data_IF_553661622962
#
_entry.id   IF_553661622962
#
_cell.length_a   1.000
_cell.length_b   1.000
_cell.length_c   1.000
_cell.angle_alpha   90.00
_cell.angle_beta   90.00
_cell.angle_gamma   90.00
#
_symmetry.space_group_name_H-M   'P 1'
#
loop_
_entity.id
_entity.type
_entity.pdbx_description
1 polymer ?
#
# COMPACT_ATOMS: atom_id res chain seq x y z
N UNK A 1 -0.16 -7.68 -2.33
CA UNK A 1 -1.18 -6.23 -1.84
C UNK A 1 -1.83 -7.37 -0.92
N UNK A 2 -2.48 -7.11 0.58
CA UNK A 2 -2.69 -7.44 1.49
C UNK A 2 -4.35 -6.72 1.76
N UNK A 3 -5.47 -6.86 1.93
CA UNK A 3 -6.24 -5.52 2.05
C UNK A 3 -7.00 -6.75 2.97
N UNK A 4 -6.58 -6.46 4.84
CA UNK A 4 -7.41 -7.18 5.96
C UNK A 4 -9.09 -6.95 5.93
N UNK A 5 -9.24 -5.72 5.46
CA UNK A 5 -10.77 -5.38 5.80
C UNK A 5 -11.46 -5.98 4.38
N UNK A 6 -11.08 -5.90 3.25
CA UNK A 6 -11.95 -6.30 1.70
C UNK A 6 -12.22 -7.85 1.88
N UNK A 7 -10.73 -8.56 1.79
CA UNK A 7 -10.33 -9.98 2.12
C UNK A 7 -10.77 -10.90 3.47
N UNK A 8 -11.34 -10.19 4.76
CA UNK A 8 -11.75 -10.12 5.52
C UNK A 8 -10.93 -11.56 6.30
N UNK A 9 -9.47 -10.82 6.34
CA UNK A 9 -8.77 -11.69 7.03
C UNK A 9 -8.41 -10.47 8.39
N UNK A 10 -9.23 -11.41 9.24
CA UNK A 10 -9.20 -10.78 10.77
C UNK A 10 -7.51 -10.73 11.76
N UNK A 11 -6.93 -9.75 11.57
CA UNK A 11 -6.05 -9.27 12.30
C UNK A 11 -5.71 -9.06 13.90
N UNK A 12 -7.09 -9.68 14.29
CA UNK A 12 -7.49 -9.62 15.73
C UNK A 12 -7.07 -10.89 16.01
N UNK A 13 -7.05 -11.92 15.43
CA UNK A 13 -7.53 -13.16 15.92
C UNK A 13 -5.98 -13.93 15.06
N UNK A 14 -5.72 -15.19 16.09
CA UNK A 14 -4.43 -15.82 15.26
C UNK A 14 -4.38 -15.95 13.62
N UNK A 15 -5.39 -17.03 13.67
CA UNK A 15 -6.31 -17.24 12.15
C UNK A 15 -5.40 -16.16 11.18
N UNK A 16 -6.24 -14.79 11.19
CA UNK A 16 -5.47 -14.03 10.39
C UNK A 16 -4.43 -13.36 10.27
N UNK A 17 -3.99 -13.82 11.54
CA UNK A 17 -2.15 -13.07 12.08
C UNK A 17 -1.64 -14.26 11.28
N UNK A 18 -2.04 -15.59 11.59
CA UNK A 18 -1.22 -16.43 10.70
C UNK A 18 -0.89 -16.78 9.23
N UNK A 19 -2.50 -16.20 8.51
CA UNK A 19 -2.58 -16.53 7.29
C UNK A 19 -2.06 -14.50 6.41
N UNK A 20 -1.79 -14.06 7.25
CA UNK A 20 -0.51 -13.11 6.73
C UNK A 20 0.62 -13.25 6.81
N UNK A 21 1.14 -13.96 7.97
CA UNK A 21 2.68 -14.21 8.12
C UNK A 21 2.95 -15.64 7.31
N UNK A 22 2.48 -16.24 6.64
CA UNK A 22 2.70 -17.05 5.81
C UNK A 22 2.77 -16.33 4.29
N UNK A 23 2.17 -15.13 4.05
CA UNK A 23 2.10 -14.59 2.73
C UNK A 23 3.24 -13.69 3.04
N UNK A 24 3.89 -13.30 4.37
CA UNK A 24 4.80 -12.55 4.67
C UNK A 24 6.19 -13.48 4.13
N UNK A 25 5.94 -14.82 4.15
CA UNK A 25 7.24 -15.54 4.12
C UNK A 25 7.49 -16.55 2.90
N UNK A 26 6.09 -16.29 2.00
CA UNK A 26 5.97 -16.49 0.98
C UNK A 26 6.56 -15.23 -0.30
N UNK A 27 6.30 -14.03 0.18
CA UNK A 27 6.85 -12.71 -0.46
C UNK A 27 8.69 -13.02 -0.30
N UNK A 28 8.98 -13.14 0.50
CA UNK A 28 10.69 -13.39 0.63
C UNK A 28 10.80 -14.51 -0.43
N UNK A 29 10.70 -15.67 -0.34
CA UNK A 29 10.86 -16.45 -1.31
C UNK A 29 10.60 -15.99 -2.77
N UNK A 30 9.64 -15.42 -3.09
CA UNK A 30 9.29 -14.54 -4.45
C UNK A 30 10.13 -13.17 -4.84
N UNK A 31 10.99 -12.56 -3.18
CA UNK A 31 11.40 -11.62 -3.76
C UNK A 31 10.36 -10.64 -4.33
N UNK A 32 9.70 -10.29 -3.47
CA UNK A 32 8.40 -9.35 -3.78
C UNK A 32 8.21 -8.81 -2.31
N UNK A 33 8.06 -7.55 -2.62
CA UNK A 33 7.76 -6.07 -1.36
C UNK A 33 5.98 -6.90 -1.12
N UNK A 34 5.79 -6.64 -0.11
CA UNK A 34 4.42 -6.84 0.33
C UNK A 34 3.85 -5.15 0.76
N UNK A 35 2.47 -5.04 0.39
CA UNK A 35 1.76 -3.55 0.45
C UNK A 35 0.67 -4.20 1.27
N UNK A 36 0.40 -3.80 2.46
CA UNK A 36 -0.56 -3.97 3.30
C UNK A 36 -1.83 -2.93 3.65
N UNK A 37 -2.94 -3.11 3.66
CA UNK A 37 -3.48 -1.96 4.08
C UNK A 37 -3.43 -1.36 5.25
N UNK A 38 -3.21 -0.31 5.90
CA UNK A 38 -3.16 0.10 7.27
C UNK A 38 -4.68 0.90 7.32
N UNK A 39 -4.79 1.07 8.54
CA UNK A 39 -6.08 2.03 9.23
C UNK A 39 -7.27 1.17 8.89
N UNK A 40 -8.34 1.75 9.06
CA UNK A 40 -9.56 1.55 9.07
C UNK A 40 -10.09 1.65 7.66
N UNK A 41 -11.38 0.90 7.41
CA UNK A 41 -12.10 0.58 5.73
C UNK A 41 -13.60 1.13 5.65
N UNK A 42 -14.05 2.60 5.81
CA UNK A 42 -15.01 2.99 6.30
C UNK A 42 -16.21 2.32 5.44
N UNK A 43 -15.78 2.30 3.96
CA UNK A 43 -16.59 1.78 2.69
C UNK A 43 -16.81 0.26 3.18
N UNK A 44 -15.94 -0.90 3.29
CA UNK A 44 -16.16 -1.87 3.52
C UNK A 44 -17.94 -2.22 4.03
N UNK A 45 -18.40 -3.31 3.30
CA UNK A 45 -19.43 -3.90 3.27
C UNK A 45 -19.68 -4.51 5.41
N UNK A 46 -18.47 -5.35 5.38
CA UNK A 46 -19.06 -6.07 6.65
C UNK A 46 -17.92 -4.80 7.92
N UNK A 47 -19.44 -4.54 8.59
CA UNK A 47 -19.06 -3.40 9.77
C UNK A 47 -18.09 -3.99 10.77
N UNK A 48 -17.82 -5.56 10.81
CA UNK A 48 -16.62 -5.97 11.96
C UNK A 48 -15.27 -5.94 11.29
N UNK A 49 -15.36 -6.10 9.84
CA UNK A 49 -14.23 -6.29 8.92
C UNK A 49 -13.35 -4.74 8.72
N UNK A 50 -13.80 -3.47 8.96
CA UNK A 50 -13.76 -2.39 8.77
C UNK A 50 -12.37 -1.74 9.56
N UNK A 51 -12.22 -2.69 10.61
CA UNK A 51 -10.74 -2.55 11.53
C UNK A 51 -10.13 -3.57 11.44
N UNK A 52 -9.86 -4.15 10.59
CA UNK A 52 -8.95 -5.53 10.77
C UNK A 52 -7.44 -5.09 10.22
N UNK A 53 -7.32 -3.65 9.55
CA UNK A 53 -6.18 -3.38 9.30
C UNK A 53 -5.96 -2.16 10.22
N UNK A 54 -6.18 -2.18 10.94
CA UNK A 54 -6.00 -1.20 12.09
C UNK A 54 -4.12 -1.75 12.90
N UNK A 55 -3.77 -0.25 13.28
CA UNK A 55 -1.86 -0.44 13.84
C UNK A 55 -2.03 -0.99 15.03
N UNK A 56 -3.18 -1.66 15.81
CA UNK A 56 -3.62 -2.07 16.96
C UNK A 56 -3.23 -3.60 16.78
N UNK A 57 -3.67 -4.23 15.70
CA UNK A 57 -3.68 -5.48 14.96
C UNK A 57 -2.48 -5.63 14.00
N UNK A 58 -2.09 -4.82 13.15
CA UNK A 58 -0.81 -4.88 12.57
C UNK A 58 0.31 -5.47 13.62
N UNK A 59 0.36 -4.70 14.62
CA UNK A 59 1.20 -4.71 15.71
C UNK A 59 1.17 -6.27 16.20
N UNK A 60 0.15 -7.12 16.00
CA UNK A 60 0.45 -8.46 16.62
C UNK A 60 0.84 -9.33 15.12
N UNK A 61 1.26 -8.69 14.15
CA UNK A 61 1.92 -9.71 13.05
C UNK A 61 3.67 -9.56 13.39
N UNK A 62 4.37 -10.58 13.37
CA UNK A 62 5.16 -11.08 13.12
C UNK A 62 6.05 -10.46 11.87
N UNK A 63 6.61 -9.35 11.47
CA UNK A 63 7.15 -8.85 10.77
C UNK A 63 8.36 -9.11 10.39
N UNK A 64 9.16 -9.74 11.54
CA UNK A 64 10.61 -10.18 10.83
C UNK A 64 10.52 -11.97 10.17
N UNK A 65 9.33 -12.17 9.55
CA UNK A 65 9.21 -13.58 8.62
C UNK A 65 9.42 -12.96 7.50
N UNK A 66 9.69 -11.62 7.09
CA UNK A 66 10.54 -11.23 5.55
C UNK A 66 11.33 -10.73 6.10
N UNK A 67 12.22 -10.16 4.75
CA UNK A 67 13.15 -9.07 5.04
C UNK A 67 13.01 -7.99 3.60
N UNK A 68 12.37 -8.82 2.72
CA UNK A 68 11.79 -7.64 1.70
C UNK A 68 10.92 -6.79 2.29
N UNK A 69 11.32 -5.52 1.43
CA UNK A 69 10.10 -4.36 2.08
C UNK A 69 8.52 -4.58 2.19
N UNK A 70 8.25 -4.24 3.20
CA UNK A 70 6.72 -4.16 3.71
C UNK A 70 6.05 -2.82 3.70
N UNK A 71 5.51 -2.44 2.77
CA UNK A 71 4.67 -0.69 2.78
C UNK A 71 3.53 -0.77 3.46
N UNK A 72 3.06 -0.63 4.71
CA UNK A 72 1.94 -0.01 5.24
C UNK A 72 1.66 0.78 4.51
N UNK A 73 0.03 1.02 3.44
CA UNK A 73 -0.41 1.81 2.60
C UNK A 73 -1.48 2.62 4.02
N UNK A 74 -1.16 4.01 3.61
CA UNK A 74 -1.91 5.06 4.26
C UNK A 74 -1.24 5.37 5.60
N UNK A 75 -0.24 4.77 5.73
CA UNK A 75 0.66 4.76 6.94
C UNK A 75 0.34 4.38 8.66
N UNK A 76 -1.32 3.72 7.99
CA UNK A 76 -2.06 3.17 9.32
C UNK A 76 -3.03 4.16 9.64
N UNK A 77 -2.95 5.26 8.65
CA UNK A 77 -3.46 6.57 9.00
C UNK A 77 -5.00 6.59 8.83
N UNK A 78 -5.59 5.95 7.40
CA UNK A 78 -6.71 6.07 6.78
C UNK A 78 -7.97 5.79 8.30
N UNK A 79 -8.94 6.62 7.73
CA UNK A 79 -10.07 6.68 8.75
C UNK A 79 -9.79 6.93 9.68
N UNK A 80 -8.66 7.22 10.34
CA UNK A 80 -8.81 7.94 11.45
C UNK A 80 -8.83 9.36 11.89
N UNK A 81 -9.22 10.35 13.14
CA UNK A 81 -9.39 11.41 13.16
C UNK A 81 -7.62 12.13 13.34
N UNK A 82 -7.06 13.32 13.26
CA UNK A 82 -5.83 14.16 14.10
C UNK A 82 -5.79 13.57 15.27
N UNK A 83 -6.68 13.94 15.88
CA UNK A 83 -6.63 13.26 17.63
C UNK A 83 -5.85 11.97 17.49
N UNK A 84 -7.01 11.21 17.33
CA UNK A 84 -6.72 9.59 17.27
C UNK A 84 -5.41 9.24 16.29
N UNK A 85 -5.19 9.71 15.11
CA UNK A 85 -3.96 9.65 14.62
C UNK A 85 -2.43 9.52 15.65
N UNK A 86 -2.91 10.90 16.52
CA UNK A 86 -1.50 11.42 17.37
C UNK A 86 -2.10 10.47 18.48
N UNK A 87 -2.81 10.19 19.36
CA UNK A 87 -2.97 9.40 20.56
C UNK A 87 -2.73 8.11 20.21
N UNK A 88 -3.53 7.60 19.36
CA UNK A 88 -3.49 6.13 19.28
C UNK A 88 -2.66 5.02 18.06
N UNK A 89 -2.69 5.77 17.24
CA UNK A 89 -2.24 5.02 15.53
C UNK A 89 -0.40 4.87 15.94
N UNK A 90 -0.10 6.60 15.47
CA UNK A 90 1.08 6.68 15.48
C UNK A 90 2.11 6.34 16.63
N UNK A 91 1.96 6.26 17.56
CA UNK A 91 3.12 5.58 19.12
C UNK A 91 2.86 4.08 18.82
N UNK A 92 1.87 3.33 17.95
CA UNK A 92 1.92 1.86 17.58
C UNK A 92 3.14 1.65 16.45
N UNK A 93 2.58 2.46 15.24
CA UNK A 93 3.54 2.41 14.19
C UNK A 93 4.75 2.64 14.40
N UNK A 94 5.58 3.99 14.91
CA UNK A 94 6.86 4.08 15.51
C UNK A 94 7.52 2.83 16.20
N UNK A 95 6.96 2.44 17.30
CA UNK A 95 7.32 1.44 17.77
C UNK A 95 7.94 0.10 16.81
N UNK A 96 6.99 -0.26 15.92
CA UNK A 96 7.16 -1.15 15.13
C UNK A 96 8.29 -0.77 13.58
N UNK A 97 8.27 0.53 13.56
CA UNK A 97 9.63 1.16 12.93
C UNK A 97 10.96 1.03 13.30
N UNK A 98 10.75 1.08 14.37
CA UNK A 98 12.01 0.94 15.80
C UNK A 98 12.44 -0.36 15.84
N UNK A 99 11.68 -1.39 15.24
CA UNK A 99 11.70 -2.64 15.93
C UNK A 99 12.36 -3.81 14.33
N UNK A 100 11.61 -2.88 13.19
CA UNK A 100 11.77 -3.26 11.55
C UNK A 100 12.29 -2.67 11.30
N UNK A 101 13.60 -2.46 9.87
CA UNK A 101 13.86 -1.66 8.94
C UNK A 101 13.69 -1.59 7.86
N UNK A 102 13.31 -2.87 7.44
CA UNK A 102 12.08 -2.95 5.71
C UNK A 102 10.84 -3.07 5.79
N UNK A 103 10.11 -2.13 7.02
CA UNK A 103 9.46 -1.24 7.30
C UNK A 103 8.96 0.06 6.49
N UNK A 104 7.98 0.11 5.52
CA UNK A 104 7.50 1.68 5.14
C UNK A 104 6.43 1.83 4.88
N UNK A 105 5.81 3.04 4.65
CA UNK A 105 4.16 3.28 4.81
C UNK A 105 4.55 4.31 3.45
N UNK A 106 3.54 4.74 2.86
CA UNK A 106 2.62 5.74 1.96
C UNK A 106 1.92 6.72 2.16
N UNK A 107 1.95 7.34 1.48
CA UNK A 107 1.17 8.96 1.49
C UNK A 107 0.12 8.82 1.21
N UNK A 108 -0.77 7.91 0.76
CA UNK A 108 -2.08 7.50 -0.10
C UNK A 108 -3.15 7.95 1.09
N UNK A 109 -4.33 8.49 0.27
CA UNK A 109 -5.59 8.38 1.19
C UNK A 109 -5.36 9.09 2.69
N UNK A 110 -4.29 10.16 2.79
CA UNK A 110 -3.81 10.52 4.03
C UNK A 110 -4.28 12.38 3.74
N UNK A 111 -5.00 12.70 5.12
CA UNK A 111 -5.28 13.93 4.62
C UNK A 111 -4.61 14.75 5.75
N UNK A 112 -4.49 16.01 5.18
CA UNK A 112 -3.62 17.31 5.12
C UNK A 112 -2.62 17.13 6.90
N UNK A 113 -3.60 17.37 7.41
CA UNK A 113 -2.90 17.19 9.21
C UNK A 113 -2.17 16.18 9.76
N UNK A 114 -3.09 14.58 9.27
CA UNK A 114 -2.57 13.31 9.25
C UNK A 114 -0.96 13.04 8.37
N UNK A 115 -1.30 13.64 7.97
CA UNK A 115 0.24 13.74 7.08
C UNK A 115 1.52 14.54 7.78
N UNK A 116 0.91 15.63 7.92
CA UNK A 116 2.13 16.61 8.39
C UNK A 116 2.57 15.44 10.07
N UNK A 117 1.96 15.12 10.07
CA UNK A 117 1.93 14.36 11.68
C UNK A 117 3.04 13.30 11.25
N UNK A 118 2.74 12.65 10.10
CA UNK A 118 3.33 11.24 9.37
C UNK A 118 4.64 11.93 9.21
N UNK A 119 4.80 12.59 8.32
CA UNK A 119 6.24 13.36 7.82
C UNK A 119 7.41 13.62 9.03
N UNK A 120 6.71 14.09 10.18
CA UNK A 120 7.31 14.34 11.31
C UNK A 120 7.77 13.00 12.39
N UNK A 121 6.89 12.13 12.16
CA UNK A 121 7.30 11.05 12.87
C UNK A 121 8.22 9.91 12.46
N UNK A 122 8.32 9.69 10.86
CA UNK A 122 9.40 9.28 10.36
C UNK A 122 10.26 9.46 9.21
N UNK A 123 11.78 8.78 9.35
CA UNK A 123 12.53 8.91 8.29
C UNK A 123 12.18 8.94 6.74
N UNK A 124 11.71 10.39 5.77
CA UNK A 124 11.28 10.42 4.87
C UNK A 124 12.03 9.33 3.77
N UNK A 125 13.33 8.85 4.28
CA UNK A 125 13.64 7.61 3.31
C UNK A 125 12.74 6.55 3.59
N UNK A 126 11.96 5.88 4.20
CA UNK A 126 10.79 5.13 4.76
C UNK A 126 9.50 5.62 4.37
N UNK A 127 9.34 6.56 3.60
CA UNK A 127 7.44 7.29 3.18
C UNK A 127 7.83 6.84 1.47
N UNK A 128 6.68 6.60 0.70
CA UNK A 128 6.76 6.53 -0.38
C UNK A 128 5.37 7.45 -0.59
N UNK A 129 5.65 7.87 -1.51
CA UNK A 129 4.39 8.63 -2.46
C UNK A 129 3.54 7.48 -2.97
N UNK A 130 2.22 7.80 -2.78
CA UNK A 130 0.81 7.29 -3.11
C UNK A 130 -0.32 8.28 -3.13
N UNK A 131 -1.05 8.26 -4.47
CA UNK A 131 -1.86 9.21 -4.86
C UNK A 131 -3.26 8.69 -4.57
N UNK A 132 -3.53 7.25 -4.63
CA UNK A 132 -5.20 6.34 -4.30
C UNK A 132 -5.43 7.05 -5.76
N UNK A 133 -5.43 6.56 -6.94
CA UNK A 133 -5.40 7.28 -7.84
C UNK A 133 -6.92 6.90 -8.38
N UNK A 134 -7.60 5.99 -7.47
CA UNK A 134 -8.77 5.72 -7.96
C UNK A 134 -9.89 6.51 -7.74
N UNK A 135 -9.93 7.12 -6.33
CA UNK A 135 -10.14 7.76 -5.19
C UNK A 135 -10.11 9.24 -4.88
N UNK A 136 -8.44 9.93 -5.66
CA UNK A 136 -8.53 10.96 -5.32
C UNK A 136 -7.49 11.40 -7.01
N UNK A 137 -7.59 12.43 -7.23
CA UNK A 137 -6.69 12.93 -8.47
C UNK A 137 -5.36 13.11 -8.18
N UNK A 138 -4.62 12.05 -8.74
CA UNK A 138 -3.25 12.46 -7.98
C UNK A 138 -2.16 13.74 -8.36
N UNK A 139 -3.16 14.88 -8.73
CA UNK A 139 -1.88 15.76 -8.47
C UNK A 139 -2.29 16.35 -7.68
N UNK A 140 -3.97 16.24 -6.73
CA UNK A 140 -3.99 16.84 -5.69
C UNK A 140 -3.66 16.30 -4.49
N UNK A 141 -2.84 14.77 -4.53
CA UNK A 141 -2.17 14.20 -3.76
C UNK A 141 -0.63 14.39 -3.09
N UNK A 142 -0.32 14.88 -4.70
CA UNK A 142 0.98 15.85 -4.95
C UNK A 142 0.88 16.94 -4.27
N UNK A 143 -0.18 17.91 -4.59
CA UNK A 143 0.02 19.41 -3.67
C UNK A 143 -0.03 19.32 -2.46
N UNK A 144 -1.26 18.28 -2.06
CA UNK A 144 -1.58 17.96 -0.41
C UNK A 144 0.32 17.67 0.04
N UNK A 145 1.27 16.79 -0.39
CA UNK A 145 2.75 16.09 -0.21
C UNK A 145 3.15 17.75 -0.07
N UNK A 146 3.45 18.28 -0.69
CA UNK A 146 3.80 19.51 -0.97
C UNK A 146 4.12 20.54 0.06
N UNK A 147 2.97 20.84 0.21
CA UNK A 147 2.31 22.10 1.53
C UNK A 147 2.46 21.15 2.53
N UNK A 148 2.32 19.86 3.22
CA UNK A 148 2.99 19.86 4.33
C UNK A 148 4.16 19.37 4.65
N UNK A 149 5.15 18.80 3.88
CA UNK A 149 6.43 19.01 3.49
C UNK A 149 7.27 20.60 3.67
N UNK A 150 6.48 21.91 3.14
CA UNK A 150 6.60 23.13 3.64
C UNK A 150 6.92 23.31 5.30
N UNK A 151 5.57 22.46 5.88
CA UNK A 151 5.51 22.79 7.38
C UNK A 151 6.02 21.74 8.17
N UNK A 152 6.77 20.57 7.45
CA UNK A 152 7.46 19.62 8.52
C UNK A 152 9.47 19.20 7.52
N UNK A 153 9.20 19.81 6.93
CA UNK A 153 10.58 19.57 6.27
C UNK A 153 11.56 20.86 6.10
N UNK A 154 12.77 20.34 7.14
CA UNK A 154 14.01 21.64 6.66
C UNK A 154 14.10 21.54 5.43
N UNK A 155 14.41 20.80 4.78
CA UNK A 155 14.72 20.70 3.14
C UNK A 155 13.74 19.86 2.35
N UNK A 156 12.33 21.09 2.03
CA UNK A 156 11.36 20.29 0.98
C UNK A 156 11.86 19.64 -0.15
N UNK A 157 12.75 20.30 -0.56
CA UNK A 157 12.50 19.86 -2.15
C UNK A 157 13.40 18.64 -2.36
N UNK A 158 14.20 18.47 -1.41
CA UNK A 158 15.14 17.01 -0.92
C UNK A 158 14.34 15.87 -0.55
N UNK A 159 13.27 16.58 0.46
CA UNK A 159 12.39 15.74 0.68
C UNK A 159 11.32 15.09 -0.22
N UNK A 160 10.94 15.93 -1.27
CA UNK A 160 10.16 15.59 -2.37
C UNK A 160 10.63 14.82 -3.17
N UNK A 161 11.82 14.40 -3.53
CA UNK A 161 13.03 13.73 -4.34
C UNK A 161 12.74 12.56 -3.77
N UNK A 162 13.16 12.27 -2.61
CA UNK A 162 13.29 11.25 -1.89
C UNK A 162 11.89 10.55 -2.05
N UNK A 163 10.98 11.06 -1.57
CA UNK A 163 9.80 10.34 -1.37
C UNK A 163 8.80 10.17 -2.32
N UNK A 164 9.45 10.68 -3.49
CA UNK A 164 8.43 10.31 -5.27
C UNK A 164 9.23 10.03 -5.56
N UNK A 165 10.37 10.02 -6.00
CA UNK A 165 11.04 9.65 -6.84
C UNK A 165 12.39 8.07 -6.19
N UNK A 166 12.97 9.03 -5.58
CA UNK A 166 14.29 7.83 -4.72
C UNK A 166 13.85 6.53 -4.22
N UNK A 167 12.88 6.57 -3.42
CA UNK A 167 12.46 5.54 -2.64
C UNK A 167 11.69 4.58 -3.32
N UNK A 168 10.37 4.85 -4.11
CA UNK A 168 10.18 4.51 -5.29
C UNK A 168 10.79 3.35 -6.18
N UNK A 169 12.18 4.35 -6.74
CA UNK A 169 12.91 3.63 -7.67
C UNK A 169 13.35 2.91 -6.99
N UNK A 170 14.52 2.94 -6.06
CA UNK A 170 15.10 1.55 -5.03
C UNK A 170 13.86 0.32 -4.67
N UNK A 171 12.35 0.35 -4.37
CA UNK A 171 11.45 -0.14 -4.16
C UNK A 171 11.61 -1.38 -5.51
N UNK A 172 11.25 -0.78 -6.91
CA UNK A 172 11.16 -1.29 -8.27
C UNK A 172 12.43 -1.80 -8.47
N UNK A 173 13.55 -1.13 -8.75
CA UNK A 173 15.08 -1.99 -8.58
C UNK A 173 15.30 -3.48 -8.08
N UNK A 174 14.71 -3.74 -6.84
CA UNK A 174 14.87 -4.36 -5.88
C UNK A 174 14.44 -6.04 -6.35
N UNK A 175 13.49 -5.83 -7.66
CA UNK A 175 13.04 -6.95 -8.35
C UNK A 175 13.92 -7.16 -9.58
N UNK A 176 14.82 -6.62 -10.07
CA UNK A 176 15.66 -6.60 -11.45
C UNK A 176 16.95 -7.63 -10.75
N UNK A 177 17.64 -7.14 -9.42
CA UNK A 177 18.92 -7.57 -9.28
C UNK A 177 18.77 -9.25 -8.91
N UNK A 178 17.29 -9.43 -8.62
CA UNK A 178 17.18 -10.83 -8.43
C UNK A 178 16.89 -11.73 -9.79
N UNK A 179 17.94 -11.77 -10.51
CA UNK A 179 18.25 -12.52 -11.79
C UNK A 179 18.01 -14.02 -11.53
N UNK A 180 17.23 -14.46 -12.74
CA UNK A 180 16.91 -15.89 -12.46
C UNK A 180 17.73 -16.88 -12.58
N UNK A 181 18.88 -16.53 -13.06
CA UNK A 181 20.09 -17.54 -12.94
C UNK A 181 20.71 -18.20 -11.25
N UNK A 182 20.03 -17.25 -10.69
CA UNK A 182 20.35 -17.91 -8.96
C UNK A 182 19.18 -18.17 -7.90
N UNK A 183 18.19 -18.25 -8.76
CA UNK A 183 17.17 -19.00 -8.32
C UNK A 183 17.29 -20.61 -9.20
N UNK A 184 17.89 -21.72 -8.62
CA UNK A 184 17.88 -23.03 -9.10
C UNK A 184 16.07 -23.35 -8.62
N UNK A 185 15.08 -22.99 -9.38
CA UNK A 185 13.93 -23.18 -9.35
C UNK A 185 13.44 -23.40 -10.91
N UNK A 186 13.49 -24.78 -11.04
CA UNK A 186 12.95 -25.52 -12.00
C UNK A 186 11.56 -24.87 -12.60
N UNK A 187 11.62 -24.29 -13.54
CA UNK A 187 10.57 -23.71 -13.99
C UNK A 187 9.00 -23.73 -13.65
N UNK A 188 8.24 -23.19 -13.13
CA UNK A 188 6.94 -23.50 -13.09
C UNK A 188 6.24 -22.10 -13.96
N UNK A 189 6.84 -21.56 -14.30
CA UNK A 189 6.23 -20.47 -15.63
C UNK A 189 6.53 -20.43 -16.70
N UNK A 190 7.13 -21.62 -17.06
CA UNK A 190 6.75 -22.28 -18.63
C UNK A 190 5.39 -23.29 -18.93
N UNK A 191 4.30 -23.46 -17.70
CA UNK A 191 3.30 -23.71 -18.02
C UNK A 191 2.27 -23.17 -17.99
N UNK A 192 2.23 -21.58 -17.20
CA UNK A 192 1.36 -21.19 -17.43
C UNK A 192 0.95 -20.64 -18.72
N UNK A 193 2.08 -20.02 -19.47
CA UNK A 193 1.84 -19.69 -20.89
C UNK A 193 1.63 -20.25 -22.32
N UNK A 194 1.31 -21.97 -22.01
CA UNK A 194 0.63 -22.89 -22.54
C UNK A 194 -0.86 -23.01 -22.48
N UNK A 195 -1.15 -22.68 -21.02
CA UNK A 195 -2.61 -21.99 -21.04
C UNK A 195 -2.99 -21.04 -21.34
N UNK A 196 -2.51 -19.78 -21.69
CA UNK A 196 -3.22 -18.72 -22.32
C UNK A 196 -3.23 -19.00 -24.02
N UNK A 197 -2.02 -19.42 -24.56
CA UNK A 197 -1.86 -19.73 -25.80
C UNK A 197 -3.37 -20.87 -26.46
N UNK A 198 -4.13 -21.21 -25.53
CA UNK A 198 -5.07 -22.29 -25.81
C UNK A 198 -6.50 -21.83 -25.82
N UNK A 199 -6.52 -20.69 -24.90
CA UNK A 199 -7.98 -19.72 -24.81
C UNK A 199 -8.12 -19.16 -25.97
N UNK A 200 -9.20 -19.36 -26.24
CA UNK A 200 -9.94 -18.89 -27.89
C UNK A 200 -9.72 -17.10 -27.47
N UNK A 201 -9.31 -16.67 -28.61
CA UNK A 201 -9.49 -14.50 -28.53
C UNK A 201 -10.56 -14.20 -28.14
N UNK A 202 -11.13 -13.56 -27.21
CA UNK A 202 -12.49 -13.10 -27.20
C UNK A 202 -12.45 -12.56 -28.57
N UNK A 203 -14.11 -12.50 -29.06
CA UNK A 203 -14.75 -11.78 -30.44
C UNK A 203 -14.65 -10.11 -29.80
N UNK A 204 -14.38 -9.50 -30.26
CA UNK A 204 -14.43 -8.13 -30.24
C UNK A 204 -16.18 -8.09 -29.97
N UNK A 205 -16.27 -7.22 -29.02
CA UNK A 205 -17.60 -6.78 -28.31
C UNK A 205 -18.20 -6.18 -29.47
N UNK A 206 -19.59 -5.88 -30.20
CA UNK A 206 -19.67 -5.10 -30.99
C UNK A 206 -20.24 -3.98 -30.43
N UNK A 207 -19.54 -2.76 -31.39
CA UNK A 207 -19.97 -1.47 -31.25
C UNK A 207 -20.90 -1.04 -31.14
N UNK A 208 -22.21 -1.13 -30.42
CA UNK A 208 -23.19 -0.43 -30.70
C UNK A 208 -23.16 0.96 -30.62
N UNK A 209 -23.36 1.17 -32.17
CA UNK A 209 -23.11 2.54 -32.79
C UNK A 209 -24.85 2.84 -32.22
N UNK A 210 -25.43 3.94 -32.56
CA UNK A 210 -26.64 4.63 -31.97
C UNK A 210 -27.24 4.47 -30.43
N UNK A 211 -26.56 6.20 -30.03
CA UNK A 211 -27.98 6.70 -29.26
C UNK A 211 -28.01 8.44 -29.36
N UNK A 212 -28.77 8.62 -30.74
CA UNK A 212 -28.92 9.64 -31.30
C UNK A 212 -29.31 11.07 -29.83
N UNK A 213 -28.57 12.37 -30.19
CA UNK A 213 -28.95 13.21 -29.70
C UNK A 213 -30.01 13.78 -29.72
N UNK A 214 -31.08 13.81 -28.89
CA UNK A 214 -31.93 14.69 -27.83
C UNK A 214 -31.90 15.47 -26.63
N UNK A 215 -31.97 16.55 -27.19
CA UNK A 215 -32.56 17.52 -26.35
C UNK A 215 -32.67 17.88 -24.99
N UNK A 216 -32.21 18.65 -24.05
CA UNK A 216 -31.78 19.57 -22.97
C UNK A 216 -32.49 21.10 -23.32
N UNK A 217 -33.49 21.30 -23.49
CA UNK A 217 -33.66 23.12 -23.49
C UNK A 217 -34.87 23.24 -22.00
N UNK A 218 -34.61 24.22 -21.70
CA UNK A 218 -35.40 24.69 -20.74
C UNK A 218 -34.24 24.44 -19.45
#
# INVERSE_FOLDING_TARGET
KIHPSITGIDLSHSAGIDRVEHLLAAAEKCGLFVMIHGGLSPDCQNSAAVRYGEAKYLSNVDWSLTKATVVIAHAGLFGHSDDDCRKNVLPIMEKLFQQHDHLAVDTSGISFNPLCLLLRSFDQKKIYFGSDALYEKPWMAMVRLWCALLQTAENCDEALVEIVGTNSSKLLAQRTASDPKERGVDEPFSRCNRIAQQLPTPEPYPVQDELSSKEYGS
#
